data_IF_018511301080
#
_entry.id   IF_018511301080
#
_cell.length_a   1.000
_cell.length_b   1.000
_cell.length_c   1.000
_cell.angle_alpha   90.00
_cell.angle_beta   90.00
_cell.angle_gamma   90.00
#
_symmetry.space_group_name_H-M   'P 1'
#
loop_
_entity.id
_entity.type
_entity.pdbx_description
1 polymer ?
#
# COMPACT_ATOMS: atom_id res chain seq x y z
N UNK A 1 20.14 -14.78 -15.50
CA UNK A 1 20.54 -13.43 -15.47
C UNK A 1 21.96 -13.31 -16.00
N UNK A 2 22.29 -12.67 -17.48
CA UNK A 2 23.27 -12.36 -17.93
C UNK A 2 23.69 -10.84 -17.46
N UNK A 3 25.05 -10.52 -17.65
CA UNK A 3 25.21 -9.14 -16.94
C UNK A 3 26.49 -8.73 -18.08
N UNK A 4 25.81 -8.05 -18.48
CA UNK A 4 26.41 -6.81 -19.82
C UNK A 4 27.67 -5.90 -19.42
N UNK A 5 28.53 -5.07 -19.47
CA UNK A 5 29.26 -4.07 -19.71
C UNK A 5 29.47 -3.48 -20.59
N UNK A 6 28.72 -2.21 -21.26
CA UNK A 6 28.63 -0.87 -22.46
C UNK A 6 30.24 -0.35 -22.29
N UNK A 7 30.86 -0.83 -23.12
CA UNK A 7 32.60 -0.36 -23.55
C UNK A 7 32.51 1.09 -24.04
N UNK A 8 32.10 1.36 -25.05
CA UNK A 8 31.87 2.79 -26.00
C UNK A 8 30.95 3.86 -25.20
N UNK A 9 31.21 5.06 -25.40
CA UNK A 9 30.31 6.00 -24.75
C UNK A 9 29.17 6.47 -25.23
N UNK A 10 28.72 5.61 -26.25
CA UNK A 10 27.40 5.46 -27.00
C UNK A 10 26.22 4.83 -26.29
N UNK A 11 27.29 3.64 -25.94
CA UNK A 11 26.21 2.48 -25.49
C UNK A 11 25.99 2.69 -23.82
N UNK A 12 26.98 3.54 -23.12
CA UNK A 12 27.14 3.75 -22.19
C UNK A 12 25.80 4.81 -21.65
N UNK A 13 25.87 5.42 -22.49
CA UNK A 13 24.83 6.79 -22.37
C UNK A 13 23.99 6.38 -23.03
N UNK A 14 23.26 5.43 -23.54
CA UNK A 14 22.05 4.98 -24.11
C UNK A 14 21.48 3.99 -23.24
N UNK A 15 22.77 3.05 -22.24
CA UNK A 15 22.02 2.58 -21.23
C UNK A 15 21.70 3.17 -19.96
N UNK A 16 22.24 4.67 -20.10
CA UNK A 16 22.06 5.57 -18.85
C UNK A 16 20.44 5.97 -19.18
N UNK A 17 20.06 6.30 -20.74
CA UNK A 17 19.06 7.50 -21.23
C UNK A 17 17.85 6.56 -21.23
N UNK A 18 17.77 5.44 -21.83
CA UNK A 18 17.18 4.46 -22.66
C UNK A 18 17.08 3.27 -21.65
N UNK A 19 17.84 2.59 -21.03
CA UNK A 19 17.72 1.45 -20.44
C UNK A 19 17.93 1.16 -18.88
N UNK A 20 17.40 2.26 -18.40
CA UNK A 20 17.43 2.12 -16.73
C UNK A 20 16.45 2.55 -16.56
N UNK A 21 16.14 1.95 -15.24
CA UNK A 21 15.07 0.77 -14.75
C UNK A 21 14.14 1.90 -14.26
N UNK A 22 14.10 3.26 -14.28
CA UNK A 22 13.33 4.38 -13.53
C UNK A 22 12.59 5.30 -14.91
N UNK A 23 13.02 4.72 -16.03
CA UNK A 23 12.60 5.30 -17.06
C UNK A 23 11.91 4.51 -17.85
N UNK A 24 11.78 2.90 -17.61
CA UNK A 24 11.11 1.59 -17.86
C UNK A 24 9.71 1.06 -16.79
N UNK A 25 8.66 2.41 -16.35
CA UNK A 25 8.16 2.32 -15.10
C UNK A 25 7.26 1.46 -16.14
N UNK A 26 6.25 2.17 -16.87
CA UNK A 26 5.21 1.49 -17.65
C UNK A 26 5.28 0.41 -18.89
N UNK A 27 4.84 -0.49 -18.92
CA UNK A 27 4.02 -1.18 -20.34
C UNK A 27 4.05 -0.43 -21.42
N UNK A 28 5.72 -0.91 -22.57
CA UNK A 28 5.11 -0.34 -23.79
C UNK A 28 3.93 -0.29 -24.49
N UNK A 29 3.64 -1.61 -24.44
CA UNK A 29 1.97 -1.75 -25.21
C UNK A 29 0.89 -1.40 -24.20
N UNK A 30 0.67 -1.41 -22.89
CA UNK A 30 -1.07 -0.72 -22.58
C UNK A 30 -0.30 0.63 -21.66
N UNK A 31 0.20 0.83 -21.35
CA UNK A 31 0.92 1.74 -20.11
C UNK A 31 0.64 1.41 -19.06
N UNK A 32 0.24 0.31 -18.68
CA UNK A 32 -0.05 -0.10 -17.16
C UNK A 32 1.47 -0.06 -16.92
N UNK A 33 1.24 0.42 -15.35
CA UNK A 33 2.21 0.02 -14.62
C UNK A 33 3.19 -0.90 -13.86
N UNK A 34 4.32 -1.38 -14.56
CA UNK A 34 4.92 -2.80 -14.27
C UNK A 34 5.97 -2.62 -13.15
N UNK A 35 5.65 -1.67 -11.95
CA UNK A 35 6.61 -1.65 -11.08
C UNK A 35 5.50 -1.12 -9.92
N UNK A 36 4.72 -2.51 -9.89
CA UNK A 36 3.50 -2.18 -9.03
C UNK A 36 4.27 -3.44 -7.36
N UNK A 37 3.85 -2.69 -6.47
CA UNK A 37 4.40 -3.83 -5.61
C UNK A 37 3.69 -4.58 -5.36
N UNK A 38 4.03 -6.20 -5.13
CA UNK A 38 3.30 -7.02 -5.21
C UNK A 38 4.07 -8.39 -3.94
N UNK A 39 3.06 -9.39 -4.16
CA UNK A 39 3.21 -10.38 -2.82
C UNK A 39 3.33 -9.80 -1.54
N UNK A 40 4.97 -10.47 -0.90
CA UNK A 40 4.96 -9.82 0.13
C UNK A 40 5.17 -8.57 0.73
N UNK A 41 4.91 -7.34 -0.33
CA UNK A 41 4.61 -5.61 0.05
C UNK A 41 3.36 -5.57 0.41
N UNK A 42 2.39 -6.12 -0.76
CA UNK A 42 0.70 -5.93 -0.79
C UNK A 42 0.38 -6.60 0.88
N UNK A 43 1.10 -7.42 0.99
CA UNK A 43 0.91 -8.43 2.63
C UNK A 43 0.90 -6.78 4.03
N UNK A 44 2.34 -6.95 4.14
CA UNK A 44 2.92 -5.53 4.65
C UNK A 44 1.56 -4.22 4.33
N UNK A 45 1.70 -3.92 3.25
CA UNK A 45 0.90 -3.00 3.11
C UNK A 45 -0.42 -3.38 3.92
N UNK A 46 -1.24 -4.32 3.45
CA UNK A 46 -2.43 -4.71 4.25
C UNK A 46 -2.64 -4.80 5.56
N UNK A 47 -1.48 -5.28 5.96
CA UNK A 47 -1.63 -5.58 7.65
C UNK A 47 -1.46 -4.26 8.17
N UNK A 48 -0.56 -3.01 7.93
CA UNK A 48 -0.49 -1.84 8.50
C UNK A 48 -1.82 -1.02 8.27
N UNK A 49 -2.24 -0.99 6.86
CA UNK A 49 -3.62 -0.63 6.43
C UNK A 49 -4.96 -1.15 6.98
N UNK A 50 -5.26 -2.16 7.65
CA UNK A 50 -6.19 -2.95 8.03
C UNK A 50 -6.67 -2.41 9.28
N UNK A 51 -7.55 -1.50 9.14
CA UNK A 51 -7.83 -0.92 10.24
C UNK A 51 -8.05 -1.13 11.26
N UNK A 52 -7.42 -1.38 12.47
CA UNK A 52 -7.36 -2.07 14.03
C UNK A 52 -6.74 -1.41 14.99
N UNK A 53 -7.60 -0.59 16.10
CA UNK A 53 -6.70 0.22 17.31
C UNK A 53 -5.72 -0.43 17.95
N UNK A 54 -4.75 -1.76 17.28
CA UNK A 54 -4.33 -2.58 18.14
C UNK A 54 -3.19 -3.15 17.02
N UNK A 55 -2.51 -2.35 16.35
CA UNK A 55 -1.04 -2.97 15.56
C UNK A 55 -0.40 -3.84 16.29
N UNK A 56 0.36 -4.61 16.10
CA UNK A 56 1.33 -5.20 16.12
C UNK A 56 1.71 -5.47 17.86
N UNK A 57 1.25 -5.08 18.64
CA UNK A 57 1.06 -4.85 20.30
C UNK A 57 1.08 -5.56 20.66
N UNK A 58 0.18 -6.97 20.56
CA UNK A 58 -0.05 -7.77 21.74
C UNK A 58 1.43 -7.82 22.11
N UNK A 59 1.53 -6.51 22.65
CA UNK A 59 2.93 -6.52 23.81
C UNK A 59 3.04 -7.92 24.93
N UNK A 60 3.61 -8.67 24.57
CA UNK A 60 3.83 -9.45 25.35
C UNK A 60 4.73 -9.17 27.01
N UNK A 61 4.21 -7.85 27.60
CA UNK A 61 5.01 -7.22 28.64
C UNK A 61 3.87 -6.40 29.39
N UNK A 62 3.39 -7.19 30.15
CA UNK A 62 2.25 -7.17 30.31
C UNK A 62 1.41 -6.18 30.99
N UNK A 63 0.41 -6.48 31.53
CA UNK A 63 -1.29 -6.27 31.94
C UNK A 63 -1.46 -5.20 33.09
N UNK A 64 -1.05 -3.87 32.44
CA UNK A 64 -1.41 -2.66 33.34
C UNK A 64 -2.52 -1.61 32.80
N UNK A 65 -3.58 -1.74 32.45
CA UNK A 65 -4.70 -1.11 32.68
C UNK A 65 -4.24 0.40 32.53
N UNK A 66 -4.64 1.51 31.77
CA UNK A 66 -5.18 2.07 31.22
C UNK A 66 -6.38 2.66 30.01
N UNK A 67 -7.33 3.25 31.36
CA UNK A 67 -8.60 3.51 30.64
C UNK A 67 -8.12 4.77 29.43
N UNK A 68 -9.03 4.62 28.75
CA UNK A 68 -9.67 5.98 27.39
C UNK A 68 -10.87 5.51 26.92
N UNK A 69 -11.85 6.53 27.12
CA UNK A 69 -13.45 5.81 26.54
C UNK A 69 -13.75 6.95 26.06
N UNK A 70 -12.84 7.33 24.99
CA UNK A 70 -13.28 8.32 23.83
C UNK A 70 -13.45 8.16 22.49
N UNK A 71 -12.69 7.22 21.83
CA UNK A 71 -12.30 6.44 20.55
C UNK A 71 -13.89 5.77 20.10
N UNK A 72 -14.33 4.94 20.58
CA UNK A 72 -15.54 4.01 20.65
C UNK A 72 -16.58 4.78 20.17
N UNK A 73 -17.06 6.52 20.18
CA UNK A 73 -17.86 7.18 19.97
C UNK A 73 -18.10 7.81 18.45
N UNK A 74 -16.71 7.87 17.53
CA UNK A 74 -16.60 8.25 17.03
C UNK A 74 -17.13 7.25 15.54
N UNK A 75 -17.09 6.18 15.44
CA UNK A 75 -16.72 5.33 14.73
C UNK A 75 -18.44 4.48 14.77
N UNK A 76 -19.62 4.98 15.62
CA UNK A 76 -20.20 4.69 15.71
C UNK A 76 -21.62 5.62 14.91
N UNK A 77 -21.66 6.54 14.94
CA UNK A 77 -22.00 7.63 13.85
C UNK A 77 -22.33 7.64 12.77
N UNK A 78 -21.39 6.71 11.81
CA UNK A 78 -21.30 6.59 10.72
C UNK A 78 -22.00 5.76 9.50
N UNK A 79 -22.83 4.70 10.72
CA UNK A 79 -23.72 3.69 10.40
C UNK A 79 -25.29 3.96 10.21
N UNK A 80 -25.84 5.33 10.47
CA UNK A 80 -26.76 5.99 10.23
C UNK A 80 -27.52 6.45 9.27
N UNK A 81 -26.18 6.70 8.27
CA UNK A 81 -26.96 7.26 6.66
C UNK A 81 -27.12 6.20 5.95
N UNK A 82 -26.66 4.74 5.88
CA UNK A 82 -27.09 3.80 5.35
C UNK A 82 -28.70 3.61 5.26
N UNK A 83 -29.01 2.93 6.89
CA UNK A 83 -30.62 2.75 7.07
C UNK A 83 -31.50 3.76 6.58
N UNK A 84 -31.71 4.99 6.63
CA UNK A 84 -32.31 6.07 6.08
C UNK A 84 -32.99 5.86 4.68
N UNK A 85 -31.72 5.81 3.80
CA UNK A 85 -31.67 5.70 2.34
C UNK A 85 -32.60 4.29 2.34
N UNK A 86 -32.41 3.40 2.77
CA UNK A 86 -33.48 1.93 2.79
C UNK A 86 -34.54 1.78 2.88
N UNK A 87 -35.15 3.08 3.79
CA UNK A 87 -36.86 2.69 5.07
C UNK A 87 -37.36 3.60 3.51
N UNK A 88 -36.61 4.48 2.43
CA UNK A 88 -37.54 5.48 1.61
C UNK A 88 -38.04 4.90 -0.05
N UNK A 89 -37.24 3.67 0.12
CA UNK A 89 -37.80 2.90 -1.51
C UNK A 89 -38.65 1.97 -0.65
N UNK A 90 -39.64 1.67 0.03
CA UNK A 90 -40.58 0.57 0.02
C UNK A 90 -42.00 1.78 0.33
#
# INVERSE_FOLDING_TARGET
MAVHVPLSLEAQTEARLLMFSHMNVLSPSMGDPISVPTQDMLIGLYILTSGNRRGISANRYSPCNRRNSKTERIYNNNNRYTKKKRTLFL
#
